data_IF_969355012889
#
_entry.id   IF_969355012889
#
_cell.length_a   1.000
_cell.length_b   1.000
_cell.length_c   1.000
_cell.angle_alpha   90.00
_cell.angle_beta   90.00
_cell.angle_gamma   90.00
#
_symmetry.space_group_name_H-M   'P 1'
#
loop_
_entity.id
_entity.type
_entity.pdbx_description
1 polymer ?
#
# COMPACT_ATOMS: atom_id res chain seq x y z
N UNK A 1 -25.66 23.29 -15.78
CA UNK A 1 -24.89 22.36 -15.29
C UNK A 1 -24.54 21.01 -16.70
N UNK A 2 -23.76 20.83 -16.86
CA UNK A 2 -23.88 19.77 -17.77
C UNK A 2 -24.49 18.36 -16.90
N UNK A 3 -25.98 18.03 -17.79
CA UNK A 3 -26.79 16.54 -17.09
C UNK A 3 -25.49 15.15 -17.15
N UNK A 4 -25.35 15.07 -16.10
CA UNK A 4 -24.21 13.80 -16.09
C UNK A 4 -25.54 12.52 -16.11
N UNK A 5 -24.78 12.06 -17.52
CA UNK A 5 -25.82 10.42 -17.46
C UNK A 5 -24.77 9.35 -17.24
N UNK A 6 -25.23 8.42 -16.82
CA UNK A 6 -24.99 7.41 -16.30
C UNK A 6 -25.12 5.89 -16.72
N UNK A 7 -23.86 5.27 -16.87
CA UNK A 7 -23.94 4.32 -18.20
C UNK A 7 -25.04 2.92 -17.99
N UNK A 8 -25.34 2.74 -16.62
CA UNK A 8 -26.53 1.99 -16.11
C UNK A 8 -26.71 2.07 -14.62
N UNK A 9 -27.86 1.45 -14.54
CA UNK A 9 -28.51 1.10 -12.92
C UNK A 9 -27.36 1.10 -12.14
N UNK A 10 -26.42 0.39 -12.12
CA UNK A 10 -25.39 0.40 -10.95
C UNK A 10 -24.97 1.52 -10.50
N UNK A 11 -24.34 2.07 -11.92
CA UNK A 11 -23.25 3.46 -11.91
C UNK A 11 -24.49 4.22 -11.31
N UNK A 12 -25.37 4.43 -11.65
CA UNK A 12 -26.46 5.50 -10.96
C UNK A 12 -26.44 4.68 -9.22
N UNK A 13 -26.48 3.80 -8.75
CA UNK A 13 -27.06 3.07 -7.47
C UNK A 13 -25.52 4.28 -6.94
N UNK A 14 -24.23 3.51 -7.71
CA UNK A 14 -23.00 4.40 -7.18
C UNK A 14 -22.95 5.63 -6.80
N UNK A 15 -23.40 6.15 -7.25
CA UNK A 15 -23.64 7.99 -7.46
C UNK A 15 -24.20 7.98 -6.25
N UNK A 16 -25.16 7.68 -5.59
CA UNK A 16 -25.85 7.99 -4.31
C UNK A 16 -25.37 7.91 -3.07
N UNK A 17 -25.98 8.27 -2.03
CA UNK A 17 -24.63 8.35 -0.76
C UNK A 17 -24.67 7.01 -0.22
N UNK A 18 -26.27 6.12 -0.07
CA UNK A 18 -26.20 4.43 -0.25
C UNK A 18 -25.35 3.84 -0.88
N UNK A 19 -24.78 4.11 -1.82
CA UNK A 19 -24.24 3.47 -2.89
C UNK A 19 -22.59 3.52 -2.76
N UNK A 20 -23.06 4.55 -2.84
CA UNK A 20 -21.00 5.13 -2.22
C UNK A 20 -20.55 4.81 -0.88
N UNK A 21 -21.23 4.72 0.44
CA UNK A 21 -21.09 4.06 1.82
C UNK A 21 -21.32 2.37 1.03
N UNK A 22 -22.06 1.85 0.40
CA UNK A 22 -21.89 0.54 0.23
C UNK A 22 -20.52 -0.17 -0.83
N UNK A 23 -20.01 0.71 -1.29
CA UNK A 23 -18.76 0.67 -2.11
C UNK A 23 -17.91 0.75 -1.01
N UNK A 24 -17.34 1.50 -0.29
CA UNK A 24 -16.50 1.93 0.95
C UNK A 24 -16.30 0.72 1.93
N UNK A 25 -17.45 0.27 2.15
CA UNK A 25 -17.15 -0.96 2.97
C UNK A 25 -16.94 -1.96 2.83
N UNK A 26 -16.97 -2.68 1.15
CA UNK A 26 -16.60 -3.45 0.25
C UNK A 26 -15.31 -3.23 -0.34
N UNK A 27 -14.69 -1.80 0.00
CA UNK A 27 -13.02 -1.83 -0.31
C UNK A 27 -12.55 -2.18 1.34
N UNK A 28 -13.15 -1.65 2.24
CA UNK A 28 -12.82 -2.07 3.48
C UNK A 28 -12.53 -3.07 3.72
N UNK A 29 -13.71 -4.28 3.12
CA UNK A 29 -13.47 -6.24 3.82
C UNK A 29 -12.54 -6.32 2.67
N UNK A 30 -12.36 -6.05 1.04
CA UNK A 30 -10.77 -6.34 0.31
C UNK A 30 -10.10 -6.20 0.75
N UNK A 31 -9.54 -5.04 1.36
CA UNK A 31 -8.73 -4.53 2.12
C UNK A 31 -7.89 -5.28 3.41
N UNK A 32 -9.42 -5.95 4.14
CA UNK A 32 -9.03 -7.09 4.90
C UNK A 32 -8.60 -8.46 4.51
N UNK A 33 -9.35 -8.83 3.73
CA UNK A 33 -9.26 -10.38 3.37
C UNK A 33 -7.85 -10.57 2.54
N UNK A 34 -7.28 -9.47 1.70
CA UNK A 34 -6.37 -9.11 1.01
C UNK A 34 -4.99 -9.36 1.88
N UNK A 35 -4.81 -8.65 3.34
CA UNK A 35 -3.91 -8.64 4.07
C UNK A 35 -4.24 -9.53 5.28
N UNK A 36 -5.02 -10.20 4.98
CA UNK A 36 -5.11 -11.04 6.64
C UNK A 36 -5.10 -10.08 7.65
N UNK A 37 -6.10 -9.07 7.80
CA UNK A 37 -5.98 -8.24 9.18
C UNK A 37 -7.51 -9.09 10.03
N UNK A 38 -8.16 -9.52 9.45
CA UNK A 38 -9.22 -10.31 10.35
C UNK A 38 -10.62 -10.43 9.92
N UNK A 39 -11.40 -9.97 10.27
CA UNK A 39 -12.84 -9.93 10.30
C UNK A 39 -13.21 -8.37 10.26
N UNK A 40 -14.46 -7.40 9.29
CA UNK A 40 -14.76 -6.26 9.83
C UNK A 40 -15.46 -6.50 10.85
N UNK A 41 -15.17 -5.66 11.72
CA UNK A 41 -15.98 -5.06 13.06
C UNK A 41 -17.09 -4.91 12.99
N UNK A 42 -17.54 -4.19 11.82
CA UNK A 42 -19.10 -3.95 11.91
C UNK A 42 -20.07 -4.01 10.43
N UNK A 43 -21.14 -4.83 10.44
CA UNK A 43 -21.71 -4.62 9.31
C UNK A 43 -22.35 -3.82 8.38
N UNK A 44 -22.06 -3.76 7.25
CA UNK A 44 -23.30 -3.32 6.23
C UNK A 44 -24.04 -2.46 6.77
N UNK A 45 -25.15 -3.13 7.56
CA UNK A 45 -25.89 -2.58 7.92
C UNK A 45 -25.77 -1.57 8.87
N UNK A 46 -25.03 -2.09 9.95
CA UNK A 46 -24.50 -0.84 11.24
C UNK A 46 -24.06 0.93 10.78
N UNK A 47 -22.73 0.19 9.35
CA UNK A 47 -21.95 1.11 8.88
C UNK A 47 -23.43 2.37 8.12
N UNK A 48 -24.05 1.43 7.43
CA UNK A 48 -25.17 2.69 6.93
C UNK A 48 -26.16 3.49 8.18
N UNK A 49 -25.83 3.01 8.85
CA UNK A 49 -26.98 3.98 10.06
C UNK A 49 -26.06 4.63 11.01
N UNK A 50 -25.14 4.62 10.82
CA UNK A 50 -23.82 5.29 11.48
C UNK A 50 -23.88 6.42 10.44
N UNK A 51 -23.40 5.66 9.20
CA UNK A 51 -23.09 7.65 8.29
C UNK A 51 -24.17 7.84 7.24
N UNK A 52 -25.00 7.52 7.13
CA UNK A 52 -26.44 7.54 5.46
C UNK A 52 -26.40 9.20 5.44
N UNK A 53 -26.72 9.48 7.12
CA UNK A 53 -27.03 10.75 7.22
C UNK A 53 -25.85 11.84 7.76
N UNK A 54 -24.76 11.47 7.76
CA UNK A 54 -23.37 12.06 8.97
C UNK A 54 -23.20 13.18 8.00
N UNK A 55 -23.40 14.80 9.12
CA UNK A 55 -22.46 15.64 7.99
C UNK A 55 -21.61 15.50 7.32
N UNK A 56 -20.45 14.75 8.16
CA UNK A 56 -19.42 15.03 7.40
C UNK A 56 -19.33 14.33 5.90
N UNK A 57 -19.52 13.00 6.14
CA UNK A 57 -20.07 12.14 4.76
C UNK A 57 -20.45 13.06 3.43
N UNK A 58 -21.99 13.42 4.08
CA UNK A 58 -22.80 14.08 3.19
C UNK A 58 -22.22 15.54 2.37
N UNK A 59 -21.23 15.80 3.09
CA UNK A 59 -20.64 17.30 2.87
C UNK A 59 -19.69 16.93 1.57
N UNK A 60 -19.14 15.73 1.88
CA UNK A 60 -17.87 15.62 0.96
C UNK A 60 -18.78 14.66 -0.34
N UNK A 61 -20.00 13.88 -0.10
CA UNK A 61 -20.29 13.67 -1.06
C UNK A 61 -21.04 14.71 -1.90
N UNK A 62 -21.55 15.99 -1.45
CA UNK A 62 -22.12 17.06 -2.07
C UNK A 62 -20.91 17.84 -2.69
N UNK A 63 -19.84 17.70 -2.18
CA UNK A 63 -18.59 18.05 -2.62
C UNK A 63 -18.07 17.67 -4.28
N UNK A 64 -18.62 16.01 -3.86
CA UNK A 64 -17.95 14.99 -5.01
C UNK A 64 -18.94 15.67 -5.82
N UNK A 65 -20.32 15.84 -6.37
CA UNK A 65 -21.35 16.07 -6.50
C UNK A 65 -21.02 17.41 -7.63
N UNK A 66 -21.12 18.22 -6.91
CA UNK A 66 -20.80 19.44 -7.17
C UNK A 66 -19.60 19.73 -8.48
N UNK A 67 -18.32 18.72 -8.03
CA UNK A 67 -16.71 18.44 -9.06
C UNK A 67 -17.31 18.11 -9.88
N UNK A 68 -18.64 17.62 -10.34
CA UNK A 68 -19.03 16.90 -11.50
C UNK A 68 -18.61 14.88 -11.19
N UNK A 69 -18.53 14.38 -9.97
CA UNK A 69 -17.80 13.09 -10.08
C UNK A 69 -16.66 13.34 -9.92
N UNK A 70 -15.60 14.35 -10.48
CA UNK A 70 -14.45 14.14 -9.83
C UNK A 70 -13.28 12.89 -9.21
N UNK A 71 -12.89 12.28 -9.78
CA UNK A 71 -12.11 11.29 -8.66
C UNK A 71 -11.41 11.64 -7.56
N UNK A 72 -10.54 12.95 -7.58
CA UNK A 72 -9.81 13.36 -6.63
C UNK A 72 -10.83 14.03 -5.29
N UNK A 73 -12.16 14.24 -5.51
CA UNK A 73 -13.15 15.31 -4.72
C UNK A 73 -13.78 13.80 -4.46
N UNK A 74 -13.57 12.36 -4.84
CA UNK A 74 -14.40 11.33 -4.17
C UNK A 74 -14.58 11.07 -2.93
N UNK A 75 -15.45 11.17 -1.76
CA UNK A 75 -15.42 10.14 -0.76
C UNK A 75 -14.71 9.22 -0.48
N UNK A 76 -13.90 8.76 0.71
CA UNK A 76 -12.82 7.86 1.08
C UNK A 76 -13.64 7.61 2.59
N UNK A 77 -13.32 6.44 3.11
CA UNK A 77 -12.38 6.26 4.23
C UNK A 77 -11.33 5.80 4.37
N UNK A 78 -10.50 6.52 5.47
CA UNK A 78 -9.52 6.38 5.70
C UNK A 78 -9.19 5.84 7.22
N UNK A 79 -8.36 5.10 7.59
CA UNK A 79 -7.97 5.13 9.29
C UNK A 79 -7.25 6.28 10.14
N UNK A 80 -8.12 6.89 10.68
CA UNK A 80 -6.92 8.09 11.72
C UNK A 80 -5.72 7.49 12.40
N UNK A 81 -5.28 6.51 13.01
CA UNK A 81 -4.53 5.89 13.34
C UNK A 81 -4.12 4.65 12.43
N UNK A 82 -3.43 4.84 11.74
CA UNK A 82 -2.97 2.77 11.11
C UNK A 82 -2.74 2.01 11.16
N UNK A 83 -1.79 2.47 12.36
CA UNK A 83 -1.44 1.26 13.20
C UNK A 83 -2.52 0.36 13.96
N UNK A 84 -3.92 1.12 13.61
CA UNK A 84 -5.52 0.25 13.81
C UNK A 84 -5.91 -0.36 13.45
N UNK A 85 -7.40 -1.54 13.40
CA UNK A 85 -7.78 -1.58 12.45
C UNK A 85 -9.11 -0.84 12.21
N UNK A 86 -10.10 -1.05 11.18
CA UNK A 86 -10.96 -0.41 11.22
C UNK A 86 -12.31 -0.73 12.34
N UNK A 87 -12.35 1.01 12.89
CA UNK A 87 -13.79 1.20 13.84
C UNK A 87 -14.56 1.92 13.86
N UNK A 88 -15.33 2.44 14.20
CA UNK A 88 -16.17 3.33 14.30
C UNK A 88 -15.51 4.73 14.86
N UNK A 89 -14.59 4.19 15.74
CA UNK A 89 -13.67 5.71 16.81
C UNK A 89 -12.16 5.46 15.90
N UNK A 90 -11.80 4.85 14.86
CA UNK A 90 -10.82 4.34 14.01
C UNK A 90 -11.05 5.08 12.35
N UNK A 91 -11.91 5.15 12.53
CA UNK A 91 -12.41 5.76 10.69
C UNK A 91 -12.47 7.10 10.53
N UNK A 92 -12.60 8.06 9.70
CA UNK A 92 -12.44 9.30 9.19
C UNK A 92 -13.00 9.45 7.64
N UNK A 93 -13.91 9.89 7.00
CA UNK A 93 -13.98 10.29 6.10
C UNK A 93 -13.66 11.56 5.62
N UNK A 94 -13.13 11.15 3.93
CA UNK A 94 -12.11 12.63 3.46
C UNK A 94 -12.06 12.15 2.22
N UNK A 95 -11.38 13.00 1.25
CA UNK A 95 -11.66 12.72 -0.08
C UNK A 95 -10.27 12.14 -0.62
N UNK A 96 -10.80 11.24 -2.20
CA UNK A 96 -9.76 10.34 -2.46
C UNK A 96 -7.95 10.93 -2.28
N UNK A 97 -8.03 12.19 -2.79
CA UNK A 97 -6.39 12.81 -2.92
C UNK A 97 -6.03 12.91 -1.59
N UNK A 98 -7.09 13.48 -0.48
CA UNK A 98 -6.79 13.72 1.36
C UNK A 98 -6.06 12.30 1.58
N UNK A 99 -6.81 11.20 1.31
CA UNK A 99 -6.58 10.19 1.45
C UNK A 99 -5.11 9.38 0.59
N UNK A 100 -4.65 9.75 -0.73
CA UNK A 100 -3.96 9.59 -1.20
C UNK A 100 -2.75 9.82 -0.80
N UNK A 101 -2.97 10.83 -0.54
CA UNK A 101 -1.22 12.11 -0.23
C UNK A 101 -1.00 11.39 1.29
N UNK A 102 -2.05 11.64 2.47
CA UNK A 102 -1.38 10.98 3.48
C UNK A 102 -0.94 9.62 3.81
N UNK A 103 -1.30 8.26 2.48
CA UNK A 103 -1.13 7.36 2.12
C UNK A 103 0.91 7.23 1.50
N UNK A 104 0.77 8.54 0.67
CA UNK A 104 1.97 8.80 -0.21
C UNK A 104 3.57 9.14 0.94
N UNK A 105 2.67 10.51 2.16
CA UNK A 105 3.64 10.58 3.59
C UNK A 105 3.60 9.31 4.33
N UNK A 106 3.07 8.44 4.33
CA UNK A 106 3.41 7.04 5.32
C UNK A 106 4.19 6.56 4.72
N UNK A 107 4.16 6.02 3.21
CA UNK A 107 4.92 5.35 2.46
C UNK A 107 6.01 5.47 2.20
N UNK A 108 6.49 6.94 2.65
CA UNK A 108 7.94 7.80 2.29
C UNK A 108 8.76 7.50 3.53
N UNK A 109 8.45 7.30 4.65
CA UNK A 109 8.92 6.84 5.94
C UNK A 109 9.41 5.39 5.99
N UNK A 110 8.10 4.57 5.08
CA UNK A 110 8.80 3.16 5.32
C UNK A 110 10.00 2.91 4.28
N UNK A 111 11.31 2.52 4.94
CA UNK A 111 12.46 2.07 4.43
C UNK A 111 12.33 0.76 4.28
N UNK A 112 13.30 0.12 3.17
CA UNK A 112 13.35 -1.26 3.18
C UNK A 112 14.54 -1.73 3.70
N UNK A 113 14.86 -2.23 4.40
CA UNK A 113 16.07 -2.63 4.85
C UNK A 113 17.10 -3.88 4.10
N UNK A 114 18.27 -3.94 4.25
CA UNK A 114 18.86 -4.62 3.16
C UNK A 114 20.42 -5.23 3.79
N UNK A 115 20.94 -6.54 3.88
CA UNK A 115 21.74 -7.38 4.15
C UNK A 115 22.51 -6.94 3.11
N UNK A 116 23.87 -7.03 3.89
CA UNK A 116 25.37 -6.89 2.82
C UNK A 116 26.21 -8.01 3.25
N UNK A 117 26.51 -9.31 2.33
CA UNK A 117 27.06 -10.24 2.23
C UNK A 117 28.29 -10.30 1.56
N UNK A 118 29.52 -10.91 2.05
CA UNK A 118 30.77 -11.00 1.32
C UNK A 118 30.54 -12.15 0.08
N UNK A 119 30.31 -11.51 -1.30
CA UNK A 119 30.36 -12.32 -2.36
C UNK A 119 31.02 -13.49 -2.85
N UNK A 120 32.52 -13.80 -1.90
CA UNK A 120 32.97 -14.94 -1.95
C UNK A 120 32.64 -16.37 -0.95
N UNK A 121 32.41 -15.66 0.21
CA UNK A 121 31.72 -16.80 1.36
C UNK A 121 30.66 -16.59 1.63
N UNK A 122 29.96 -15.87 0.97
CA UNK A 122 28.24 -15.24 1.47
C UNK A 122 27.94 -15.21 2.81
N UNK A 123 29.12 -14.90 3.29
CA UNK A 123 28.79 -14.38 4.92
C UNK A 123 27.99 -13.21 4.94
N UNK A 124 27.45 -13.13 6.21
CA UNK A 124 26.38 -11.70 6.40
C UNK A 124 27.94 -11.09 7.53
N UNK A 125 27.99 -9.92 6.54
CA UNK A 125 29.03 -8.42 6.82
C UNK A 125 28.27 -7.63 7.89
N UNK A 126 26.71 -7.32 7.07
CA UNK A 126 26.28 -6.02 8.09
C UNK A 126 25.00 -6.37 6.98
N UNK A 127 24.08 -5.49 8.51
CA UNK A 127 22.37 -4.77 8.09
C UNK A 127 22.65 -3.55 8.07
N UNK A 128 21.33 -2.66 6.89
CA UNK A 128 21.33 -1.50 6.86
C UNK A 128 19.87 -1.57 6.96
N UNK A 129 19.06 -0.37 7.55
CA UNK A 129 18.01 -0.50 7.97
C UNK A 129 17.44 0.41 6.48
N UNK A 130 18.21 0.82 5.45
CA UNK A 130 18.00 1.59 4.39
C UNK A 130 18.93 1.28 3.30
N UNK A 131 18.75 1.04 1.56
CA UNK A 131 19.66 1.30 0.98
C UNK A 131 20.88 2.49 0.55
N UNK A 132 19.95 3.68 1.50
CA UNK A 132 20.78 4.95 1.81
C UNK A 132 21.76 4.68 2.71
N UNK A 133 21.68 3.87 3.80
CA UNK A 133 22.71 3.89 4.68
C UNK A 133 23.92 2.83 4.03
N UNK A 134 23.39 2.12 3.05
CA UNK A 134 24.79 1.13 2.64
C UNK A 134 25.07 1.61 1.42
N UNK A 135 24.70 2.76 0.84
CA UNK A 135 25.03 3.77 -0.48
C UNK A 135 26.40 4.73 0.93
N UNK A 136 26.02 5.59 1.95
CA UNK A 136 26.80 5.99 2.45
C UNK A 136 27.88 5.42 2.86
N UNK A 137 27.89 4.02 3.64
CA UNK A 137 28.95 3.19 4.36
C UNK A 137 29.79 2.91 3.25
N UNK A 138 29.25 2.50 1.91
CA UNK A 138 29.80 1.47 0.95
C UNK A 138 30.53 2.81 -0.08
N UNK A 139 29.95 3.71 -0.44
CA UNK A 139 30.18 4.45 -1.52
C UNK A 139 29.85 4.07 -3.18
N UNK A 140 29.56 2.60 -3.30
CA UNK A 140 28.22 2.06 -3.90
C UNK A 140 27.48 2.90 -4.75
N UNK A 141 26.92 2.64 -5.77
CA UNK A 141 26.02 3.30 -6.51
C UNK A 141 24.49 2.56 -5.90
N UNK A 142 23.40 3.64 -5.68
CA UNK A 142 22.52 3.14 -5.01
C UNK A 142 21.56 2.62 -6.05
N UNK A 143 21.29 2.29 -7.85
CA UNK A 143 21.15 1.90 -8.55
C UNK A 143 21.95 0.57 -8.49
N UNK A 144 22.97 0.10 -8.56
CA UNK A 144 23.63 -1.20 -8.23
C UNK A 144 23.20 -2.18 -7.36
N UNK A 145 23.11 -1.50 -5.83
CA UNK A 145 22.98 -2.25 -5.08
C UNK A 145 21.58 -2.78 -5.29
N UNK A 146 20.14 -1.78 -5.81
CA UNK A 146 19.29 -1.96 -5.96
C UNK A 146 18.78 -3.26 -6.51
N UNK A 147 19.65 -3.36 -7.90
CA UNK A 147 19.58 -4.06 -8.91
C UNK A 147 20.26 -5.53 -8.36
N UNK A 148 21.13 -5.73 -7.66
CA UNK A 148 21.56 -6.55 -6.92
C UNK A 148 20.38 -7.21 -5.86
N UNK A 149 19.79 -6.59 -5.10
CA UNK A 149 18.53 -6.72 -4.17
C UNK A 149 17.65 -7.53 -5.17
N UNK A 150 17.14 -6.99 -6.51
CA UNK A 150 16.48 -7.96 -7.15
C UNK A 150 16.66 -8.28 -7.86
N UNK A 151 17.96 -8.96 -7.86
CA UNK A 151 18.49 -10.67 -8.69
C UNK A 151 18.57 -9.59 -10.03
N UNK A 152 18.58 -8.85 -10.22
CA UNK A 152 19.03 -8.64 -11.28
C UNK A 152 20.42 -8.17 -12.08
N UNK A 153 21.28 -8.29 -10.77
CA UNK A 153 22.61 -8.42 -11.00
C UNK A 153 23.03 -8.96 -9.59
N UNK A 154 24.32 -9.91 -9.78
CA UNK A 154 25.18 -10.87 -8.97
C UNK A 154 25.31 -10.75 -7.54
N UNK A 155 26.53 -9.40 -7.97
CA UNK A 155 26.92 -8.46 -6.97
C UNK A 155 27.53 -6.96 -7.26
N UNK A 156 27.63 -6.28 -6.52
CA UNK A 156 28.01 -4.97 -6.64
C UNK A 156 29.47 -4.98 -5.91
N UNK A 157 30.62 -4.31 -6.43
CA UNK A 157 32.21 -4.54 -5.70
C UNK A 157 32.59 -6.09 -5.49
N UNK A 158 32.65 -6.14 -4.03
CA UNK A 158 33.20 -7.17 -3.26
C UNK A 158 31.52 -7.72 -2.38
N UNK A 159 30.72 -7.15 -2.72
CA UNK A 159 29.21 -7.57 -2.04
C UNK A 159 27.81 -7.74 -2.39
N UNK A 160 27.38 -8.69 -1.96
CA UNK A 160 26.22 -9.03 -2.02
C UNK A 160 24.85 -8.65 -1.42
N UNK A 161 24.06 -7.77 -2.20
CA UNK A 161 22.96 -7.14 -1.01
C UNK A 161 21.66 -7.80 -1.54
N UNK A 162 20.98 -8.13 -0.15
CA UNK A 162 19.87 -8.37 -0.03
C UNK A 162 18.56 -7.98 0.79
N UNK A 163 17.60 -7.72 0.44
CA UNK A 163 16.13 -7.42 1.07
C UNK A 163 16.32 -7.85 2.36
N UNK A 164 15.89 -7.27 3.50
CA UNK A 164 15.43 -7.86 4.88
C UNK A 164 13.90 -7.93 4.92
N UNK A 165 13.50 -8.85 4.59
CA UNK A 165 12.06 -9.48 4.60
C UNK A 165 11.19 -9.95 2.88
N UNK A 166 9.72 -10.16 3.24
CA UNK A 166 9.02 -10.47 2.59
C UNK A 166 8.93 -9.74 0.82
N UNK A 167 9.19 -8.80 0.83
CA UNK A 167 7.81 -7.30 0.29
C UNK A 167 8.10 -7.35 -0.95
N UNK A 168 8.99 -8.27 -1.56
CA UNK A 168 10.04 -8.37 -2.90
C UNK A 168 10.34 -9.38 -3.34
N UNK A 169 9.27 -10.45 -4.31
CA UNK A 169 9.89 -11.17 -5.32
C UNK A 169 10.70 -12.08 -5.28
N UNK A 170 10.52 -13.42 -6.48
CA UNK A 170 11.25 -14.43 -6.96
C UNK A 170 12.46 -14.72 -6.36
N UNK A 171 11.92 -16.37 -5.58
CA UNK A 171 13.29 -16.99 -5.81
C UNK A 171 15.00 -16.81 -6.44
N UNK A 172 15.97 -16.50 -5.86
CA UNK A 172 17.01 -16.31 -6.60
C UNK A 172 18.05 -17.52 -6.78
N UNK A 173 18.35 -18.10 -7.62
CA UNK A 173 19.55 -19.19 -7.61
C UNK A 173 20.40 -19.69 -6.92
N UNK A 174 20.95 -18.73 -6.09
CA UNK A 174 21.30 -18.78 -4.64
C UNK A 174 20.74 -19.15 -3.68
N UNK A 175 19.56 -19.16 -3.46
CA UNK A 175 18.34 -19.71 -2.76
C UNK A 175 18.04 -21.29 -3.09
N UNK A 176 18.55 -21.27 -3.73
CA UNK A 176 18.42 -23.30 -3.97
C UNK A 176 19.80 -23.56 -3.94
N UNK A 177 20.27 -24.79 -2.91
CA UNK A 177 21.64 -25.06 -2.25
C UNK A 177 22.27 -26.45 -4.26
N UNK A 178 20.67 -26.70 -4.37
CA UNK A 178 20.83 -28.07 -5.65
C UNK A 178 21.50 -27.02 -6.59
N UNK A 179 20.90 -25.77 -7.24
CA UNK A 179 21.42 -25.36 -8.32
C UNK A 179 23.15 -24.65 -8.13
N UNK A 180 23.37 -24.29 -6.80
CA UNK A 180 24.79 -23.78 -7.05
C UNK A 180 25.64 -25.17 -7.02
N UNK A 181 25.67 -26.09 -6.82
CA UNK A 181 26.19 -27.80 -7.14
C UNK A 181 26.03 -28.02 -8.31
N UNK A 182 25.58 -27.62 -9.51
CA UNK A 182 25.34 -28.49 -11.26
C UNK A 182 26.26 -27.98 -11.95
N UNK A 183 26.88 -26.74 -11.14
CA UNK A 183 28.03 -26.07 -12.19
C UNK A 183 29.34 -26.80 -11.64
N UNK A 184 29.90 -27.89 -10.74
CA UNK A 184 30.57 -28.32 -10.66
C UNK A 184 30.87 -29.42 -11.24
#
# INVERSE_FOLDING_TARGET
MREIKFDNSTEKYRHTPKGVLTNLYGKMKERINKNGYGEMPFSLKEFHERYLYDFTFLQLFEGWRNAGYEKLNKPSVDRINPNFGYSFENIEFVTWEKNRKKSDKENSKVTTSINMYDKNTGKLLMKFDSVKKAVEYTGLSQGNIVMCCQGKRNYVGSYVFKYNGIKHRKPNIYENQELINADK
#
